data_IF_750961969830
#
_entry.id   IF_750961969830
#
_cell.length_a   1.000
_cell.length_b   1.000
_cell.length_c   1.000
_cell.angle_alpha   90.00
_cell.angle_beta   90.00
_cell.angle_gamma   90.00
#
_symmetry.space_group_name_H-M   'P 1'
#
loop_
_entity.id
_entity.type
_entity.pdbx_description
1 polymer ?
#
# COMPACT_ATOMS: atom_id res chain seq x y z
N UNK A 1 -24.63 -6.56 -3.30
CA UNK A 1 -23.72 -6.03 -4.78
C UNK A 1 -22.78 -7.56 -5.34
N UNK A 2 -22.96 -7.75 -6.25
CA UNK A 2 -22.21 -8.96 -6.98
C UNK A 2 -20.46 -8.04 -7.16
N UNK A 3 -19.16 -8.97 -6.74
CA UNK A 3 -18.00 -8.54 -6.74
C UNK A 3 -17.78 -7.99 -8.23
N UNK A 4 -18.40 -8.30 -8.91
CA UNK A 4 -18.21 -8.10 -10.44
C UNK A 4 -18.46 -6.23 -10.62
N UNK A 5 -19.99 -6.28 -9.89
CA UNK A 5 -20.79 -4.85 -10.47
C UNK A 5 -19.76 -3.72 -9.58
N UNK A 6 -18.85 -4.21 -8.08
CA UNK A 6 -17.90 -3.52 -7.50
C UNK A 6 -17.07 -3.31 -8.13
N UNK A 7 -16.26 -4.28 -8.21
CA UNK A 7 -15.54 -3.89 -9.67
C UNK A 7 -15.23 -3.13 -10.40
N UNK A 8 -16.65 -2.55 -11.19
CA UNK A 8 -16.24 -2.44 -12.45
C UNK A 8 -16.87 -0.60 -11.78
N UNK A 9 -17.55 -0.84 -10.45
CA UNK A 9 -17.64 0.89 -10.48
C UNK A 9 -16.38 1.81 -10.05
N UNK A 10 -15.32 0.25 -9.42
CA UNK A 10 -14.06 1.33 -9.13
C UNK A 10 -12.79 1.53 -10.31
N UNK A 11 -13.43 1.04 -11.60
CA UNK A 11 -12.38 1.09 -12.52
C UNK A 11 -12.84 2.88 -12.93
N UNK A 12 -12.26 3.51 -12.91
CA UNK A 12 -11.65 5.01 -13.16
C UNK A 12 -11.79 5.51 -15.53
N UNK A 13 -11.04 4.66 -15.35
CA UNK A 13 -10.38 5.08 -16.86
C UNK A 13 -11.07 3.36 -17.93
N UNK A 14 -11.68 3.59 -18.98
CA UNK A 14 -12.27 2.97 -19.79
C UNK A 14 -11.08 2.09 -20.74
N UNK A 15 -11.24 0.91 -20.76
CA UNK A 15 -10.36 -0.17 -21.05
C UNK A 15 -9.48 -0.36 -20.35
N UNK A 16 -9.16 -0.35 -18.84
CA UNK A 16 -7.93 -0.52 -17.74
C UNK A 16 -9.07 -1.55 -16.87
N UNK A 17 -7.76 -2.02 -16.36
CA UNK A 17 -7.94 -3.39 -15.68
C UNK A 17 -7.42 -2.56 -13.81
N UNK A 18 -7.99 -3.36 -12.56
CA UNK A 18 -7.87 -2.86 -11.46
C UNK A 18 -6.89 -3.96 -10.92
N UNK A 19 -5.52 -3.94 -10.58
CA UNK A 19 -4.30 -5.29 -10.08
C UNK A 19 -4.10 -4.73 -8.70
N UNK A 20 -3.58 -5.54 -7.93
CA UNK A 20 -3.27 -5.41 -6.76
C UNK A 20 -2.06 -6.41 -6.56
N UNK A 21 -1.13 -6.01 -5.29
CA UNK A 21 -0.26 -6.90 -5.18
C UNK A 21 0.58 -6.24 -3.77
N UNK A 22 0.55 -7.66 -2.97
CA UNK A 22 1.09 -7.44 -1.38
C UNK A 22 2.53 -7.80 -1.40
N UNK A 23 2.75 -7.09 -0.82
CA UNK A 23 4.63 -7.70 -1.02
C UNK A 23 4.53 -7.40 1.26
N UNK A 24 5.14 -8.20 1.05
CA UNK A 24 5.61 -8.81 2.67
C UNK A 24 6.84 -8.70 3.05
N UNK A 25 7.59 -8.15 3.78
CA UNK A 25 8.96 -7.37 4.55
C UNK A 25 8.92 -8.35 5.72
N UNK A 26 10.16 -9.62 5.29
CA UNK A 26 10.24 -10.58 6.79
C UNK A 26 11.49 -9.62 7.67
N UNK A 27 11.44 -10.01 9.26
CA UNK A 27 12.45 -9.37 9.96
C UNK A 27 13.96 -8.95 9.24
N UNK A 28 14.23 -10.01 8.46
CA UNK A 28 15.41 -10.04 7.88
C UNK A 28 15.39 -9.12 6.40
N UNK A 29 14.36 -8.95 5.64
CA UNK A 29 14.78 -8.55 4.69
C UNK A 29 14.47 -7.01 4.65
N UNK A 30 14.79 -6.07 3.39
CA UNK A 30 15.00 -4.49 3.50
C UNK A 30 13.79 -3.58 4.10
N UNK A 31 13.35 -2.79 4.79
CA UNK A 31 12.47 -2.49 5.36
C UNK A 31 11.97 -1.14 4.69
N UNK A 32 12.82 -0.46 3.98
CA UNK A 32 12.12 0.92 3.21
C UNK A 32 12.00 0.38 1.81
N UNK A 33 10.99 1.33 1.44
CA UNK A 33 10.11 1.00 0.21
C UNK A 33 9.99 2.02 -0.56
N UNK A 34 9.85 2.25 -1.66
CA UNK A 34 9.98 3.23 -3.10
C UNK A 34 9.07 3.46 -3.80
N UNK A 35 8.56 4.29 -4.26
CA UNK A 35 7.72 4.43 -5.58
C UNK A 35 8.09 3.16 -6.33
N UNK A 36 7.47 2.08 -7.21
CA UNK A 36 7.43 1.71 -8.30
C UNK A 36 6.97 2.13 -8.92
N UNK A 37 6.68 3.71 -9.51
CA UNK A 37 6.23 4.01 -10.78
C UNK A 37 6.17 5.58 -9.96
N UNK A 38 6.18 6.87 -11.44
CA UNK A 38 5.87 7.74 -11.31
C UNK A 38 4.64 7.90 -11.01
N UNK A 39 3.92 8.92 -10.07
CA UNK A 39 2.62 9.18 -9.76
C UNK A 39 2.59 10.40 -8.97
N UNK A 40 1.61 10.51 -8.80
CA UNK A 40 1.16 11.70 -7.68
C UNK A 40 0.41 11.63 -6.40
N UNK A 41 0.62 11.83 -5.22
CA UNK A 41 -0.27 11.75 -4.16
C UNK A 41 -1.15 12.82 -4.25
N UNK A 42 -2.09 12.37 -3.95
CA UNK A 42 -3.63 13.53 -3.47
C UNK A 42 -4.40 13.52 -2.67
N UNK A 43 -3.99 12.31 -1.75
CA UNK A 43 -4.82 11.62 -0.59
C UNK A 43 -4.18 10.65 0.27
N UNK A 44 -4.50 10.97 1.71
CA UNK A 44 -4.27 10.24 2.59
C UNK A 44 -5.29 9.95 3.35
N UNK A 45 -5.33 8.22 3.73
CA UNK A 45 -6.03 8.13 4.93
C UNK A 45 -5.28 7.08 5.82
N UNK A 46 -5.20 7.54 6.92
CA UNK A 46 -4.74 6.83 8.08
C UNK A 46 -5.81 6.02 8.83
N UNK A 47 -5.32 4.81 9.17
CA UNK A 47 -6.41 3.56 10.30
C UNK A 47 -5.48 3.60 10.81
N UNK A 48 -5.46 4.34 12.22
CA UNK A 48 -5.04 3.80 13.62
C UNK A 48 -5.16 2.28 13.77
N UNK A 49 -4.94 1.59 14.09
CA UNK A 49 -5.13 -0.21 14.61
C UNK A 49 -4.07 -0.88 15.83
N UNK A 50 -3.95 -2.09 15.68
CA UNK A 50 -3.50 -2.79 16.49
C UNK A 50 -2.32 -3.39 16.12
N UNK A 51 -1.33 -3.85 16.29
CA UNK A 51 0.06 -4.10 15.63
C UNK A 51 -0.32 -5.87 15.74
N UNK A 52 -0.76 -6.91 15.28
CA UNK A 52 -0.87 -8.20 14.97
C UNK A 52 -0.11 -8.41 13.92
N UNK A 53 0.42 -10.14 14.00
CA UNK A 53 1.94 -10.43 13.21
C UNK A 53 1.31 -10.69 11.52
N UNK A 54 1.85 -9.59 10.66
CA UNK A 54 1.43 -10.14 9.63
C UNK A 54 2.34 -11.28 8.75
N UNK A 55 2.43 -12.42 9.43
CA UNK A 55 3.19 -13.39 8.67
C UNK A 55 2.03 -14.23 7.99
N UNK A 56 2.87 -14.77 6.64
CA UNK A 56 2.44 -15.64 5.51
C UNK A 56 1.32 -16.70 6.91
N UNK A 57 2.21 -17.11 7.06
CA UNK A 57 0.98 -18.28 7.71
C UNK A 57 -0.09 -17.95 8.90
N UNK A 58 0.08 -16.88 9.39
CA UNK A 58 -1.14 -16.36 10.48
C UNK A 58 -2.19 -15.12 9.40
N UNK A 59 -2.05 -14.51 8.28
CA UNK A 59 -2.17 -14.08 7.26
C UNK A 59 -3.18 -14.73 6.52
N UNK A 60 -3.10 -15.85 6.54
CA UNK A 60 -4.00 -17.18 5.61
C UNK A 60 -5.19 -17.45 6.29
N UNK A 61 -5.17 -17.35 7.94
CA UNK A 61 -6.23 -17.86 9.01
C UNK A 61 -7.24 -16.88 9.50
N UNK A 62 -6.52 -15.39 8.95
CA UNK A 62 -7.34 -14.33 10.40
C UNK A 62 -7.87 -13.77 8.28
N UNK A 63 -8.80 -13.58 8.23
CA UNK A 63 -9.96 -12.84 7.14
C UNK A 63 -9.96 -11.31 7.37
N UNK A 64 -9.28 -10.47 7.21
CA UNK A 64 -9.25 -9.06 7.17
C UNK A 64 -8.38 -9.05 8.32
N UNK A 65 -7.22 -9.61 8.54
CA UNK A 65 -6.07 -8.98 9.40
C UNK A 65 -5.40 -7.74 9.16
N UNK A 66 -5.09 -7.56 7.72
CA UNK A 66 -4.93 -5.96 7.62
C UNK A 66 -5.77 -4.49 8.17
N UNK A 67 -7.10 -5.27 7.90
CA UNK A 67 -8.09 -4.27 8.64
C UNK A 67 -7.62 -3.60 10.32
N UNK A 68 -7.25 -4.70 10.86
CA UNK A 68 -7.06 -4.76 12.26
C UNK A 68 -5.81 -3.90 12.69
N UNK A 69 -4.78 -4.00 11.38
CA UNK A 69 -3.45 -2.95 11.86
C UNK A 69 -3.48 -1.73 11.10
N UNK A 70 -3.05 -1.03 12.23
CA UNK A 70 -2.26 0.63 11.98
C UNK A 70 -1.84 0.61 10.16
N UNK A 71 -2.59 1.40 9.46
CA UNK A 71 -2.02 1.31 7.86
C UNK A 71 -2.16 3.19 7.75
N UNK A 72 -1.43 3.37 6.54
CA UNK A 72 -1.46 4.10 6.11
C UNK A 72 -1.71 4.31 4.49
N UNK A 73 -2.61 4.56 3.95
CA UNK A 73 -3.36 4.59 2.76
C UNK A 73 -2.98 5.75 1.51
N UNK A 74 -2.04 5.68 0.92
CA UNK A 74 -2.07 7.04 -0.32
C UNK A 74 -2.36 6.73 -1.52
N UNK A 75 -3.26 7.55 -1.98
CA UNK A 75 -3.96 7.56 -2.98
C UNK A 75 -3.53 8.60 -4.37
N UNK A 76 -3.92 8.04 -5.59
CA UNK A 76 -3.47 9.45 -6.47
C UNK A 76 -3.41 8.68 -7.81
N UNK A 77 -2.64 9.79 -8.93
CA UNK A 77 -2.60 8.81 -9.95
C UNK A 77 -1.40 8.33 -10.32
N UNK A 78 -1.23 7.90 -11.53
CA UNK A 78 -0.29 7.11 -12.01
C UNK A 78 -0.21 7.51 -13.71
N UNK A 79 0.45 7.20 -14.67
CA UNK A 79 0.33 7.11 -16.02
C UNK A 79 -1.08 6.63 -16.74
N UNK A 80 -1.21 5.16 -15.86
CA UNK A 80 -2.68 4.91 -16.58
C UNK A 80 -3.89 5.05 -15.55
N UNK A 81 -3.73 5.97 -14.43
CA UNK A 81 -4.87 6.30 -13.90
C UNK A 81 -4.24 6.14 -12.26
N UNK A 82 -5.98 5.15 -11.74
CA UNK A 82 -5.54 4.90 -10.23
C UNK A 82 -4.52 4.55 -9.94
N UNK A 83 -3.66 5.07 -8.71
CA UNK A 83 -2.61 4.62 -7.70
C UNK A 83 -2.99 4.29 -6.19
N UNK A 84 -3.06 3.28 -5.94
CA UNK A 84 -2.93 3.87 -4.27
C UNK A 84 -1.38 2.52 -3.48
N UNK A 85 0.00 3.15 -2.60
CA UNK A 85 0.51 2.26 -1.82
C UNK A 85 -0.04 2.96 -0.45
N UNK A 86 -0.04 1.04 0.27
CA UNK A 86 -0.78 1.07 1.78
C UNK A 86 0.30 0.83 2.49
N UNK A 87 1.13 1.35 3.19
CA UNK A 87 1.95 0.71 4.31
C UNK A 87 0.63 0.30 5.63
N UNK A 88 1.24 -0.80 5.98
CA UNK A 88 0.52 -1.80 7.00
C UNK A 88 1.28 -2.16 7.93
N UNK A 89 1.35 -1.84 9.18
CA UNK A 89 2.05 -1.75 10.36
C UNK A 89 2.02 -3.20 10.77
N UNK A 90 2.79 -4.12 11.49
CA UNK A 90 2.58 -5.22 11.95
C UNK A 90 3.68 -5.33 13.59
N UNK A 91 3.40 -6.09 14.44
CA UNK A 91 3.67 -6.60 15.89
C UNK A 91 5.46 -6.23 16.05
N UNK A 92 5.74 -5.40 17.16
CA UNK A 92 7.15 -5.87 17.99
C UNK A 92 7.64 -4.25 16.92
N UNK A 93 7.50 -3.21 17.48
CA UNK A 93 8.06 -1.83 16.81
C UNK A 93 8.11 -1.36 15.75
N UNK A 94 7.30 -0.55 15.30
CA UNK A 94 7.20 0.14 13.86
C UNK A 94 6.44 1.05 14.02
N UNK A 95 6.50 2.30 13.52
CA UNK A 95 6.51 3.50 12.75
C UNK A 95 6.50 2.93 11.60
N UNK A 96 4.96 3.13 10.77
CA UNK A 96 5.04 3.82 9.59
C UNK A 96 5.53 5.33 8.95
N UNK A 97 6.62 5.64 8.80
CA UNK A 97 7.69 6.85 8.56
C UNK A 97 7.36 7.04 6.66
N UNK A 98 7.00 8.37 6.45
CA UNK A 98 6.47 8.82 5.10
C UNK A 98 7.02 9.85 4.52
N UNK A 99 8.35 9.45 4.06
CA UNK A 99 9.12 10.51 4.24
C UNK A 99 8.39 12.44 3.41
N UNK A 100 7.67 12.29 2.37
CA UNK A 100 6.79 12.86 1.70
C UNK A 100 5.88 13.52 2.20
N UNK A 101 5.83 12.99 3.60
CA UNK A 101 4.35 13.57 4.47
C UNK A 101 4.67 13.56 6.25
N UNK A 102 5.39 14.57 6.29
CA UNK A 102 6.20 14.86 7.70
C UNK A 102 4.84 14.58 8.90
N UNK A 103 3.97 15.16 8.16
CA UNK A 103 2.55 15.33 9.30
C UNK A 103 1.80 13.79 9.92
N UNK A 104 2.65 12.65 9.11
CA UNK A 104 2.18 11.67 9.19
C UNK A 104 2.41 10.66 11.02
N UNK A 105 1.63 10.66 11.85
CA UNK A 105 2.06 10.16 12.95
C UNK A 105 1.28 8.73 13.65
N UNK A 106 2.18 8.44 13.60
CA UNK A 106 1.74 6.64 13.71
C UNK A 106 2.08 6.46 15.38
N UNK A 107 1.51 4.77 16.10
CA UNK A 107 1.87 4.63 17.14
C UNK A 107 1.77 5.24 17.51
N UNK A 108 0.69 6.27 18.06
CA UNK A 108 0.00 7.63 18.44
C UNK A 108 -0.74 6.67 20.04
N UNK A 109 0.02 6.92 21.13
CA UNK A 109 -0.87 6.07 22.23
C UNK A 109 -2.39 6.77 23.04
N UNK A 110 -2.88 5.99 23.06
CA UNK A 110 -4.34 6.30 23.78
C UNK A 110 -5.38 5.21 23.25
N UNK A 111 -6.46 5.25 23.92
CA UNK A 111 -7.27 4.71 23.42
C UNK A 111 -8.01 4.81 21.81
N UNK A 112 -7.74 5.22 20.82
CA UNK A 112 -8.73 5.41 19.65
C UNK A 112 -10.19 4.65 19.79
N UNK A 113 -11.10 5.14 19.63
CA UNK A 113 -12.19 4.72 18.86
C UNK A 113 -11.80 3.40 17.81
N UNK A 114 -12.75 2.31 18.21
CA UNK A 114 -12.70 1.59 17.05
C UNK A 114 -13.60 2.19 15.56
N UNK A 115 -12.72 2.04 14.35
CA UNK A 115 -13.18 2.22 12.94
C UNK A 115 -13.04 4.04 12.60
N UNK A 116 -12.24 4.49 13.49
CA UNK A 116 -11.49 5.96 13.28
C UNK A 116 -10.72 6.29 11.83
N UNK A 117 -10.66 6.96 11.14
CA UNK A 117 -9.53 7.09 9.89
C UNK A 117 -9.50 8.94 10.19
N UNK A 118 -8.22 9.41 9.93
CA UNK A 118 -8.16 10.19 9.74
C UNK A 118 -7.58 10.90 8.05
N UNK A 119 -8.28 11.36 7.26
CA UNK A 119 -8.11 11.63 5.86
C UNK A 119 -7.32 13.02 5.76
N UNK A 120 -6.19 13.28 4.63
CA UNK A 120 -5.60 14.50 4.81
C UNK A 120 -5.57 14.33 2.95
N UNK A 121 -6.34 15.35 2.38
CA UNK A 121 -5.86 15.97 1.07
C UNK A 121 -4.61 16.38 1.18
N UNK A 122 -4.01 16.51 0.24
CA UNK A 122 -2.73 17.17 0.14
C UNK A 122 -3.00 18.65 -1.10
N UNK A 123 -3.29 19.93 -0.41
CA UNK A 123 -3.87 21.27 -1.06
C UNK A 123 -2.70 21.17 -2.14
N UNK A 124 -1.32 20.37 -2.33
CA UNK A 124 -0.40 20.48 -3.29
C UNK A 124 0.18 19.14 -3.16
N UNK A 125 -0.48 18.51 -4.62
CA UNK A 125 -0.38 17.16 -4.48
C UNK A 125 1.14 16.71 -4.98
N UNK A 126 1.73 15.57 -4.49
CA UNK A 126 3.24 15.37 -4.01
C UNK A 126 3.25 14.47 -5.39
N UNK A 127 4.25 15.16 -6.35
CA UNK A 127 5.27 13.95 -7.38
C UNK A 127 5.79 13.48 -6.99
N UNK A 128 5.98 11.73 -7.07
CA UNK A 128 7.11 10.87 -6.67
C UNK A 128 7.25 9.98 -7.78
N UNK A 129 8.67 10.19 -8.10
CA UNK A 129 8.96 9.80 -9.28
C UNK A 129 9.59 8.06 -9.24
N UNK A 130 9.66 7.35 -9.84
CA UNK A 130 9.93 5.49 -10.11
C UNK A 130 11.26 6.11 -9.29
N UNK A 131 11.48 5.10 -8.35
CA UNK A 131 12.74 4.05 -7.20
C UNK A 131 12.94 5.47 -6.11
N UNK A 132 12.35 6.52 -6.10
CA UNK A 132 12.14 7.47 -5.19
C UNK A 132 11.90 6.75 -3.67
N UNK A 133 12.56 6.80 -3.21
CA UNK A 133 11.84 6.32 -1.82
C UNK A 133 10.92 7.23 -0.85
N UNK A 134 9.84 6.15 -0.29
CA UNK A 134 8.77 6.83 -0.30
C UNK A 134 8.15 6.90 0.96
N UNK A 135 8.68 5.70 2.04
CA UNK A 135 8.99 5.45 3.26
C UNK A 135 9.96 4.12 4.10
N UNK A 136 9.93 4.15 5.36
CA UNK A 136 10.49 2.77 5.91
C UNK A 136 9.11 2.37 7.12
N UNK A 137 9.58 1.09 7.55
CA UNK A 137 9.23 0.60 8.78
C UNK A 137 10.20 0.14 9.53
N UNK A 138 9.93 0.33 11.03
CA UNK A 138 11.17 -0.20 12.08
C UNK A 138 11.32 -1.54 11.90
N UNK A 139 10.21 -2.40 11.91
CA UNK A 139 10.25 -3.99 12.06
C UNK A 139 9.05 -4.27 11.32
N UNK A 140 8.99 -5.61 10.31
CA UNK A 140 7.79 -6.79 10.24
C UNK A 140 6.80 -6.00 9.57
N UNK A 141 6.77 -5.85 8.47
CA UNK A 141 5.39 -5.36 7.58
C UNK A 141 5.02 -5.35 6.35
N UNK A 142 3.59 -5.29 5.74
CA UNK A 142 3.16 -5.41 3.72
C UNK A 142 3.10 -3.86 3.65
N UNK A 143 3.65 -4.49 2.37
CA UNK A 143 2.87 -3.11 1.27
C UNK A 143 2.11 -3.52 0.42
N UNK A 144 0.89 -2.87 0.73
CA UNK A 144 -0.41 -2.76 -0.36
C UNK A 144 -0.27 -2.08 -1.55
N UNK A 145 -0.19 -2.80 -2.91
CA UNK A 145 -0.17 -1.53 -4.27
C UNK A 145 -2.04 -2.08 -4.84
N UNK A 146 -2.63 -1.24 -5.05
CA UNK A 146 -3.65 -1.22 -6.08
C UNK A 146 -3.44 -0.11 -6.99
N UNK A 147 -3.66 -0.93 -8.24
CA UNK A 147 -3.38 0.41 -9.75
C UNK A 147 -4.46 -0.67 -10.78
N UNK A 148 -4.83 0.80 -11.05
CA UNK A 148 -5.07 0.40 -12.87
C UNK A 148 -4.13 0.62 -14.10
N UNK A 149 -3.98 -0.70 -14.84
CA UNK A 149 -3.23 -0.33 -15.91
C UNK A 149 -4.04 -0.89 -17.31
N UNK A 150 -3.62 -0.87 -18.78
CA UNK A 150 -4.47 -1.21 -19.44
C UNK A 150 -4.29 -2.99 -19.22
N UNK A 151 -5.22 -3.62 -20.30
CA UNK A 151 -5.80 -4.49 -20.40
C UNK A 151 -3.81 -5.84 -20.81
N UNK A 152 -3.45 -4.90 -21.00
CA UNK A 152 -1.51 -6.14 -21.84
C UNK A 152 -0.95 -5.97 -20.00
N UNK A 153 -0.94 -5.26 -18.88
CA UNK A 153 -0.44 -5.56 -18.43
C UNK A 153 -0.14 -6.78 -18.09
N UNK A 154 0.77 -7.49 -17.62
CA UNK A 154 1.59 -8.73 -16.92
C UNK A 154 2.47 -8.34 -15.94
N UNK A 155 1.83 -9.14 -14.58
CA UNK A 155 3.00 -9.35 -13.94
C UNK A 155 4.53 -10.24 -14.42
N UNK A 156 5.12 -10.02 -13.90
CA UNK A 156 6.54 -10.96 -14.12
C UNK A 156 7.36 -11.50 -12.89
N UNK A 157 6.17 -11.67 -11.42
CA UNK A 157 6.44 -12.07 -10.59
C UNK A 157 5.32 -13.14 -10.77
N UNK A 158 5.55 -14.31 -9.45
CA UNK A 158 4.64 -15.40 -9.24
C UNK A 158 4.05 -15.11 -7.57
N UNK A 159 2.96 -15.48 -7.21
CA UNK A 159 2.61 -15.41 -5.38
C UNK A 159 3.73 -16.32 -4.86
N UNK A 160 4.40 -16.23 -3.60
CA UNK A 160 5.81 -16.61 -3.41
C UNK A 160 6.84 -16.11 -3.33
N UNK A 161 7.13 -15.42 -5.04
CA UNK A 161 8.45 -14.93 -5.31
C UNK A 161 9.00 -14.10 -4.20
N UNK A 162 10.67 -14.48 -4.12
CA UNK A 162 11.12 -13.44 -3.95
C UNK A 162 11.72 -12.39 -4.39
N UNK A 163 11.37 -10.91 -4.05
CA UNK A 163 11.61 -10.13 -5.22
C UNK A 163 12.64 -9.64 -4.69
N UNK A 164 13.41 -7.98 -5.35
CA UNK A 164 14.26 -7.78 -4.77
C UNK A 164 13.62 -5.84 -5.14
N UNK A 165 14.67 -4.80 -4.30
CA UNK A 165 14.78 -3.66 -5.21
C UNK A 165 15.01 -3.44 -6.41
N UNK A 166 14.13 -2.83 -6.93
CA UNK A 166 14.82 -2.66 -8.66
C UNK A 166 14.14 -3.30 -9.77
N UNK A 167 13.75 -4.71 -9.43
CA UNK A 167 13.43 -5.94 -9.94
C UNK A 167 11.79 -5.53 -10.16
N UNK A 168 11.68 -5.60 -11.78
CA UNK A 168 10.24 -4.84 -12.34
C UNK A 168 9.31 -5.86 -11.51
N UNK A 169 7.96 -5.29 -11.18
CA UNK A 169 6.88 -6.53 -10.87
C UNK A 169 6.10 -7.03 -12.18
N UNK A 170 5.34 -6.11 -13.03
CA UNK A 170 5.30 -6.22 -14.03
C UNK A 170 5.30 -5.00 -15.29
N UNK A 171 4.94 -5.30 -16.13
CA UNK A 171 5.08 -4.32 -17.59
C UNK A 171 3.32 -4.13 -18.50
N UNK A 172 3.14 -3.62 -19.32
CA UNK A 172 2.36 -3.58 -20.36
C UNK A 172 3.37 -3.99 -21.79
N UNK A 173 2.65 -5.05 -22.18
CA UNK A 173 3.27 -5.51 -23.47
C UNK A 173 3.35 -4.57 -24.31
#
# INVERSE_FOLDING_TARGET
QSDDAYQNSLRLRPGNELHHVIIYLAPGDYHRFHSPTTWVVEHRRHFPGELLSVNPGVARWIQGLFNFNERAVYTGHWEHGFFSMSAVGATNVGSIKIYCDQELETNVHGKQPQNTFFDKRFPQPITVHKGDMFGEFNLGSTIVLIFEAPRGFRFTVNEGDKIKFGRPLGSTL
#
